data_IF_092145177677
#
_entry.id   IF_092145177677
#
_cell.length_a   1.000
_cell.length_b   1.000
_cell.length_c   1.000
_cell.angle_alpha   90.00
_cell.angle_beta   90.00
_cell.angle_gamma   90.00
#
_symmetry.space_group_name_H-M   'P 1'
#
loop_
_entity.id
_entity.type
_entity.pdbx_description
1 polymer ?
#
# COMPACT_ATOMS: atom_id res chain seq x y z
N UNK A 1 57.85 67.94 30.32
CA UNK A 1 58.74 67.04 30.08
C UNK A 1 58.03 65.72 29.65
N UNK A 2 58.69 65.25 27.99
CA UNK A 2 58.42 64.22 26.75
C UNK A 2 56.84 64.34 26.16
N UNK A 3 57.23 64.86 25.46
CA UNK A 3 56.75 63.94 23.75
C UNK A 3 55.18 63.05 24.26
N UNK A 4 54.60 62.91 23.51
CA UNK A 4 54.64 62.21 21.98
C UNK A 4 53.30 62.59 20.86
N UNK A 5 53.35 62.44 20.01
CA UNK A 5 52.65 62.30 18.79
C UNK A 5 52.76 61.33 17.61
N UNK A 6 51.73 60.99 17.14
CA UNK A 6 51.67 59.93 15.93
C UNK A 6 51.97 58.30 15.74
N UNK A 7 50.78 57.66 15.35
CA UNK A 7 50.65 56.59 13.71
C UNK A 7 50.69 55.24 14.57
N UNK A 8 49.46 55.09 14.03
CA UNK A 8 49.25 53.20 13.62
C UNK A 8 50.23 52.28 13.75
N UNK A 9 49.40 51.15 14.42
CA UNK A 9 49.76 49.16 14.03
C UNK A 9 48.32 48.94 14.16
N UNK A 10 48.21 48.49 12.68
CA UNK A 10 47.67 47.62 12.33
C UNK A 10 47.72 45.76 13.94
N UNK A 11 46.22 45.60 13.92
CA UNK A 11 46.20 44.49 14.57
C UNK A 11 45.03 42.92 13.95
N UNK A 12 45.86 42.25 13.65
CA UNK A 12 44.97 40.89 13.30
C UNK A 12 44.07 40.36 14.30
N UNK A 13 42.82 40.05 13.90
CA UNK A 13 42.32 39.10 15.05
C UNK A 13 42.20 37.45 14.11
N UNK A 14 42.49 36.69 14.86
CA UNK A 14 42.63 35.39 14.10
C UNK A 14 41.85 34.39 14.99
N UNK A 15 40.07 33.97 14.70
CA UNK A 15 39.32 33.13 15.22
C UNK A 15 39.38 31.95 14.63
N UNK A 16 39.62 30.89 15.02
CA UNK A 16 39.72 29.43 14.79
C UNK A 16 38.84 29.48 14.94
N UNK A 17 37.87 28.85 14.19
CA UNK A 17 36.76 27.85 13.64
C UNK A 17 36.91 26.33 13.96
N UNK A 18 36.72 25.97 14.74
CA UNK A 18 36.42 24.40 14.72
C UNK A 18 35.99 23.70 13.69
N UNK A 19 36.04 22.12 13.26
CA UNK A 19 36.14 21.78 11.97
C UNK A 19 34.61 20.86 12.11
N UNK A 20 33.80 21.17 11.25
CA UNK A 20 32.34 20.23 11.07
C UNK A 20 32.91 18.65 10.85
N UNK A 21 32.26 17.88 11.34
CA UNK A 21 32.14 16.66 10.80
C UNK A 21 31.99 16.24 9.68
N UNK A 22 32.77 15.34 8.88
CA UNK A 22 32.42 15.30 7.63
C UNK A 22 31.15 14.67 7.55
N UNK A 23 30.20 14.87 5.99
CA UNK A 23 29.42 13.86 5.89
C UNK A 23 29.84 12.24 4.85
N UNK A 24 29.07 11.29 4.75
CA UNK A 24 29.77 10.30 4.16
C UNK A 24 29.91 10.24 2.85
N UNK A 25 28.90 11.41 2.06
CA UNK A 25 28.74 11.72 0.92
C UNK A 25 30.48 12.02 0.58
N UNK A 26 30.62 13.16 1.42
CA UNK A 26 31.73 13.42 0.80
C UNK A 26 33.36 12.19 0.74
N UNK A 27 33.13 11.03 1.67
CA UNK A 27 33.98 10.07 1.73
C UNK A 27 34.04 8.87 0.21
N UNK A 28 32.14 9.14 -0.17
CA UNK A 28 31.84 8.37 -1.25
C UNK A 28 32.39 9.14 -2.63
N UNK A 29 32.58 10.38 -2.57
CA UNK A 29 33.00 11.16 -3.79
C UNK A 29 34.73 10.95 -4.06
N UNK A 30 35.01 10.86 -3.12
CA UNK A 30 36.24 10.22 -2.94
C UNK A 30 37.39 9.15 -3.61
N UNK A 31 36.45 8.35 -3.55
CA UNK A 31 36.04 6.79 -4.18
C UNK A 31 36.45 6.97 -5.77
N UNK A 32 35.54 7.37 -6.23
CA UNK A 32 35.15 7.51 -7.66
C UNK A 32 36.27 8.02 -8.28
N UNK A 33 37.24 9.02 -7.99
CA UNK A 33 38.05 9.88 -8.54
C UNK A 33 39.59 9.41 -7.85
N UNK A 34 40.00 8.08 -7.75
CA UNK A 34 41.38 7.42 -7.54
C UNK A 34 41.74 6.56 -8.80
N UNK A 35 42.55 7.44 -9.17
CA UNK A 35 43.56 7.07 -10.76
C UNK A 35 44.15 5.69 -10.27
N UNK A 36 44.23 4.78 -9.04
CA UNK A 36 45.00 3.78 -8.40
C UNK A 36 44.43 2.94 -8.50
N UNK A 37 43.37 2.19 -8.58
CA UNK A 37 42.76 0.93 -8.71
C UNK A 37 42.62 0.55 -9.98
N UNK A 38 43.49 -0.42 -10.66
CA UNK A 38 43.39 -0.91 -11.53
C UNK A 38 44.55 -2.29 -11.15
N UNK A 39 43.76 -3.56 -11.53
CA UNK A 39 44.03 -4.89 -11.48
C UNK A 39 43.29 -5.74 -12.57
N UNK A 40 44.37 -5.94 -13.33
CA UNK A 40 44.46 -7.03 -14.29
C UNK A 40 43.47 -7.11 -15.91
N UNK A 41 43.73 -6.91 -17.16
CA UNK A 41 44.95 -7.49 -17.37
C UNK A 41 44.68 -7.81 -19.02
N UNK A 42 45.36 -7.04 -20.19
CA UNK A 42 45.58 -7.46 -21.28
C UNK A 42 45.02 -8.25 -22.67
N UNK A 43 44.61 -7.66 -23.42
CA UNK A 43 45.56 -7.37 -24.92
C UNK A 43 45.39 -6.94 -26.24
N UNK A 44 46.38 -5.94 -26.88
CA UNK A 44 46.59 -5.97 -28.17
C UNK A 44 45.56 -5.01 -28.98
N UNK A 45 45.98 -4.93 -30.21
CA UNK A 45 47.30 -3.64 -30.48
C UNK A 45 47.06 -2.89 -31.69
N UNK A 46 47.61 -1.52 -31.88
CA UNK A 46 47.29 -0.74 -33.17
C UNK A 46 47.25 1.39 -32.66
N UNK A 47 47.87 1.89 -33.00
CA UNK A 47 47.84 3.54 -33.34
C UNK A 47 48.33 3.90 -34.42
N UNK A 48 48.39 5.40 -35.05
CA UNK A 48 47.91 6.49 -34.31
C UNK A 48 46.98 7.77 -35.10
N UNK A 49 46.05 8.40 -34.42
CA UNK A 49 45.98 9.71 -34.17
C UNK A 49 44.97 10.40 -35.93
N UNK A 50 44.22 11.36 -35.66
CA UNK A 50 43.65 12.07 -34.26
C UNK A 50 42.30 12.92 -34.77
N UNK A 51 41.48 13.04 -33.69
CA UNK A 51 40.13 13.63 -33.01
C UNK A 51 39.39 14.70 -34.28
N UNK A 52 38.23 15.64 -33.57
CA UNK A 52 37.74 15.32 -32.49
C UNK A 52 37.03 14.58 -32.19
N UNK A 53 35.95 13.90 -30.93
CA UNK A 53 35.54 13.42 -30.43
C UNK A 53 33.65 14.57 -30.07
N UNK A 54 32.97 13.64 -30.89
CA UNK A 54 31.29 14.51 -30.14
C UNK A 54 30.81 12.97 -28.89
N UNK A 55 31.43 14.14 -27.95
CA UNK A 55 30.53 13.10 -26.82
C UNK A 55 29.17 13.41 -26.36
N UNK A 56 28.31 12.61 -26.25
CA UNK A 56 26.99 12.08 -26.10
C UNK A 56 27.14 13.35 -25.07
N UNK A 57 25.83 14.37 -25.38
CA UNK A 57 25.35 15.45 -24.66
C UNK A 57 24.36 14.68 -23.32
N UNK A 58 24.46 14.87 -22.45
CA UNK A 58 24.12 14.23 -21.17
C UNK A 58 22.65 14.87 -21.31
N UNK A 59 22.81 16.14 -21.35
CA UNK A 59 21.67 17.31 -21.60
C UNK A 59 20.82 16.87 -22.27
N UNK A 60 20.84 16.07 -23.77
CA UNK A 60 19.62 15.57 -24.40
C UNK A 60 18.92 14.58 -23.96
N UNK A 61 19.61 14.10 -22.61
CA UNK A 61 18.80 12.55 -22.13
C UNK A 61 17.98 13.20 -21.40
N UNK A 62 18.46 14.42 -20.41
CA UNK A 62 17.81 15.46 -19.19
C UNK A 62 16.41 15.62 -19.94
N UNK A 63 16.68 16.51 -21.17
CA UNK A 63 15.49 17.07 -21.84
C UNK A 63 14.28 16.32 -22.49
N UNK A 64 14.91 15.45 -23.33
CA UNK A 64 13.90 14.32 -23.54
C UNK A 64 13.68 13.37 -22.05
N UNK A 65 13.93 13.19 -21.18
CA UNK A 65 13.04 13.00 -19.77
C UNK A 65 12.16 14.00 -19.42
N UNK A 66 12.82 15.15 -19.29
CA UNK A 66 12.02 16.39 -19.00
C UNK A 66 10.50 16.50 -20.02
N UNK A 67 10.46 15.97 -21.27
CA UNK A 67 9.93 16.15 -22.02
C UNK A 67 8.77 15.51 -22.19
N UNK A 68 9.40 13.96 -21.66
CA UNK A 68 8.43 12.48 -21.88
C UNK A 68 7.76 12.99 -19.64
N UNK A 69 8.16 13.62 -19.07
CA UNK A 69 7.58 13.95 -18.03
C UNK A 69 6.64 15.04 -18.24
N UNK A 70 7.01 15.87 -19.01
CA UNK A 70 5.63 16.77 -19.35
C UNK A 70 4.98 16.77 -20.10
N UNK A 71 5.03 15.56 -20.73
CA UNK A 71 3.54 15.04 -21.50
C UNK A 71 3.02 14.55 -20.67
N UNK A 72 3.95 13.65 -19.47
CA UNK A 72 2.90 12.49 -18.26
C UNK A 72 1.94 13.65 -17.39
N UNK A 73 2.56 14.64 -17.39
CA UNK A 73 1.81 15.71 -16.46
C UNK A 73 0.32 16.11 -17.47
N UNK A 74 0.25 15.97 -18.80
CA UNK A 74 -1.15 16.40 -19.15
C UNK A 74 -1.76 14.63 -19.40
N UNK A 75 -1.64 13.71 -19.16
CA UNK A 75 -2.18 12.56 -18.98
C UNK A 75 -2.31 12.58 -17.03
N UNK A 76 -2.41 13.44 -16.44
CA UNK A 76 -3.10 13.51 -15.27
C UNK A 76 -4.94 13.67 -14.97
N UNK A 77 -5.70 12.79 -14.83
CA UNK A 77 -6.93 12.80 -14.73
C UNK A 77 -8.18 13.23 -15.88
N UNK A 78 -8.27 12.87 -16.44
CA UNK A 78 -9.49 13.29 -17.86
C UNK A 78 -10.66 12.17 -16.65
N UNK A 79 -11.14 13.00 -15.48
CA UNK A 79 -12.78 12.44 -15.15
C UNK A 79 -13.42 12.67 -15.63
N UNK A 80 -14.79 11.85 -16.29
CA UNK A 80 -15.65 12.38 -17.31
C UNK A 80 -16.42 13.19 -16.30
N UNK A 81 -16.37 14.35 -17.50
CA UNK A 81 -17.02 15.67 -17.12
C UNK A 81 -16.67 16.94 -17.68
N UNK A 82 -15.28 17.06 -17.91
CA UNK A 82 -15.19 18.18 -18.28
C UNK A 82 -15.20 17.96 -20.27
N UNK A 83 -15.48 18.40 -21.71
CA UNK A 83 -14.93 18.30 -22.74
C UNK A 83 -15.44 17.16 -23.70
N UNK A 84 -17.00 17.24 -24.03
CA UNK A 84 -17.20 16.67 -25.28
C UNK A 84 -16.60 16.28 -26.09
N UNK A 85 -15.61 15.52 -25.98
CA UNK A 85 -15.10 14.85 -27.07
C UNK A 85 -15.83 12.95 -27.09
N UNK A 86 -16.59 12.98 -27.84
CA UNK A 86 -17.11 11.40 -27.97
C UNK A 86 -15.96 10.48 -28.34
N UNK A 87 -15.55 9.81 -27.82
CA UNK A 87 -14.29 9.05 -28.20
C UNK A 87 -15.37 7.65 -28.36
N UNK A 88 -14.78 6.93 -29.49
CA UNK A 88 -15.59 6.41 -30.24
C UNK A 88 -15.76 5.17 -29.08
N UNK A 89 -16.98 4.78 -29.40
CA UNK A 89 -17.47 3.54 -28.59
C UNK A 89 -15.92 2.21 -28.28
N UNK A 90 -15.54 2.43 -27.78
CA UNK A 90 -14.39 1.22 -27.26
C UNK A 90 -15.12 -0.01 -27.07
N UNK A 91 -14.37 -1.23 -27.77
CA UNK A 91 -14.58 -2.94 -28.12
C UNK A 91 -14.63 -3.02 -26.32
N UNK A 92 -15.49 -3.70 -26.03
CA UNK A 92 -15.20 -4.97 -24.65
C UNK A 92 -13.99 -5.02 -24.54
N UNK A 93 -13.14 -5.74 -25.17
CA UNK A 93 -11.41 -6.32 -25.73
C UNK A 93 -10.85 -5.36 -25.39
N UNK A 94 -11.00 -3.88 -25.62
CA UNK A 94 -10.26 -2.73 -25.42
C UNK A 94 -10.61 -1.93 -24.27
N UNK A 95 -11.44 -2.43 -23.64
CA UNK A 95 -11.74 -2.19 -21.57
C UNK A 95 -10.97 -2.82 -21.06
N UNK A 96 -11.00 -4.44 -21.54
CA UNK A 96 -10.10 -5.43 -20.91
C UNK A 96 -8.63 -5.23 -20.94
N UNK A 97 -7.91 -4.81 -22.35
CA UNK A 97 -6.68 -4.44 -22.21
C UNK A 97 -6.13 -3.58 -21.82
N UNK A 98 -7.05 -2.53 -22.16
CA UNK A 98 -6.78 -1.14 -21.62
C UNK A 98 -6.37 -0.67 -19.73
N UNK A 99 -7.10 -2.09 -19.32
CA UNK A 99 -7.39 -2.10 -17.77
C UNK A 99 -8.30 -0.85 -17.49
N UNK A 100 -9.29 0.01 -18.45
CA UNK A 100 -10.24 0.89 -18.27
C UNK A 100 -11.46 0.65 -16.97
N UNK A 101 -11.19 -0.50 -17.00
CA UNK A 101 -12.47 -1.08 -15.76
C UNK A 101 -11.95 -0.92 -14.45
N UNK A 102 -10.57 -0.87 -14.62
CA UNK A 102 -9.69 -0.24 -13.05
C UNK A 102 -10.14 1.28 -12.82
N UNK A 103 -10.45 2.07 -13.81
CA UNK A 103 -10.94 3.61 -13.38
C UNK A 103 -12.54 4.08 -13.55
N UNK A 104 -13.30 3.04 -14.49
CA UNK A 104 -14.35 3.33 -14.88
C UNK A 104 -15.15 2.65 -13.80
N UNK A 105 -16.35 2.81 -13.88
CA UNK A 105 -17.49 1.98 -12.68
C UNK A 105 -18.36 1.09 -13.67
N UNK A 106 -18.86 1.65 -14.83
CA UNK A 106 -19.62 0.62 -16.10
C UNK A 106 -18.68 0.09 -16.66
N UNK A 107 -17.31 0.41 -17.34
CA UNK A 107 -16.43 -1.25 -17.65
C UNK A 107 -16.52 -1.83 -16.73
N UNK A 108 -15.70 -2.00 -15.42
CA UNK A 108 -16.27 -2.66 -14.08
C UNK A 108 -17.37 -3.54 -14.68
N UNK A 109 -18.88 -2.95 -14.43
CA UNK A 109 -19.80 -3.60 -14.56
C UNK A 109 -20.48 -4.23 -15.10
N UNK A 110 -19.74 -3.87 -16.77
CA UNK A 110 -20.40 -5.15 -17.36
C UNK A 110 -19.19 -6.32 -17.44
N UNK A 111 -17.93 -5.85 -16.74
CA UNK A 111 -16.96 -7.43 -16.43
C UNK A 111 -18.30 -8.52 -15.86
N UNK A 112 -18.13 -7.53 -14.28
CA UNK A 112 -18.56 -8.86 -13.27
C UNK A 112 -20.01 -9.04 -13.95
N UNK A 113 -21.19 -8.54 -14.73
CA UNK A 113 -22.57 -9.26 -15.50
C UNK A 113 -22.09 -10.29 -15.97
N UNK A 114 -20.76 -10.25 -16.70
CA UNK A 114 -20.42 -11.78 -17.65
C UNK A 114 -20.45 -12.62 -16.43
N UNK A 115 -19.87 -13.06 -15.73
CA UNK A 115 -20.15 -14.39 -15.08
C UNK A 115 -21.53 -14.29 -14.42
N UNK A 116 -22.08 -13.60 -13.88
CA UNK A 116 -23.52 -13.70 -13.29
C UNK A 116 -24.69 -14.42 -14.18
N UNK A 117 -24.55 -13.52 -15.75
CA UNK A 117 -25.20 -13.99 -16.78
C UNK A 117 -24.73 -15.47 -17.05
N UNK A 118 -23.66 -15.50 -17.03
CA UNK A 118 -23.09 -16.83 -17.80
C UNK A 118 -23.63 -17.96 -16.17
N UNK A 119 -23.24 -17.98 -15.31
CA UNK A 119 -23.97 -18.58 -14.67
C UNK A 119 -25.38 -18.65 -14.73
N UNK A 120 -26.05 -17.76 -14.46
CA UNK A 120 -27.77 -18.05 -15.25
C UNK A 120 -28.16 -18.43 -15.67
N UNK A 121 -27.49 -18.27 -16.94
CA UNK A 121 -27.57 -19.12 -17.95
C UNK A 121 -27.57 -19.95 -17.79
N UNK A 122 -26.61 -21.02 -17.59
CA UNK A 122 -26.34 -22.09 -17.37
C UNK A 122 -27.31 -23.22 -16.31
N UNK A 123 -27.60 -22.22 -15.45
CA UNK A 123 -28.59 -22.92 -14.23
C UNK A 123 -30.21 -23.04 -14.94
N UNK A 124 -30.33 -21.96 -16.15
CA UNK A 124 -31.73 -22.26 -16.32
C UNK A 124 -31.31 -23.82 -17.70
N UNK A 125 -30.75 -23.65 -18.27
CA UNK A 125 -30.23 -24.80 -19.16
C UNK A 125 -30.26 -26.03 -18.52
N UNK A 126 -29.32 -25.78 -17.62
CA UNK A 126 -29.32 -27.72 -17.05
C UNK A 126 -30.59 -27.85 -16.49
N UNK A 127 -31.64 -26.78 -15.55
CA UNK A 127 -33.18 -27.34 -14.96
C UNK A 127 -33.58 -27.73 -16.08
N UNK A 128 -33.92 -26.85 -17.27
CA UNK A 128 -35.14 -26.63 -18.33
C UNK A 128 -34.83 -27.17 -19.37
N UNK A 129 -33.35 -27.51 -19.44
CA UNK A 129 -33.46 -28.23 -21.15
C UNK A 129 -32.99 -29.90 -20.64
N UNK A 130 -31.47 -29.73 -20.26
CA UNK A 130 -30.45 -30.53 -19.94
C UNK A 130 -31.89 -31.59 -18.33
N UNK A 131 -32.51 -31.21 -17.75
CA UNK A 131 -33.05 -31.74 -16.64
C UNK A 131 -32.00 -33.16 -15.77
N UNK A 132 -30.81 -32.53 -15.56
CA UNK A 132 -29.63 -32.82 -15.00
C UNK A 132 -28.70 -32.22 -13.86
N UNK A 133 -28.71 -32.61 -13.02
CA UNK A 133 -27.74 -32.09 -11.89
C UNK A 133 -26.25 -31.50 -12.46
N UNK A 134 -26.05 -30.83 -13.44
CA UNK A 134 -24.79 -30.55 -13.41
C UNK A 134 -23.95 -29.50 -12.78
N UNK A 135 -22.66 -30.03 -12.11
CA UNK A 135 -22.15 -28.72 -11.62
C UNK A 135 -22.19 -27.25 -12.29
N UNK A 136 -22.39 -26.21 -12.18
CA UNK A 136 -22.18 -24.98 -12.42
C UNK A 136 -20.56 -24.60 -12.82
N UNK A 137 -20.02 -24.85 -13.95
CA UNK A 137 -18.26 -24.17 -14.42
C UNK A 137 -18.17 -22.93 -13.89
N UNK A 138 -19.05 -21.94 -13.73
CA UNK A 138 -19.28 -20.51 -13.42
C UNK A 138 -19.25 -20.09 -11.70
N UNK A 139 -19.71 -21.22 -11.29
CA UNK A 139 -19.75 -20.86 -10.00
C UNK A 139 -18.56 -20.93 -8.79
N UNK A 140 -17.34 -21.47 -9.52
CA UNK A 140 -16.01 -21.07 -8.64
C UNK A 140 -15.84 -19.15 -8.70
N UNK A 141 -16.50 -18.40 -9.91
CA UNK A 141 -15.97 -17.23 -9.53
C UNK A 141 -16.50 -16.62 -8.91
N UNK A 142 -18.04 -17.01 -8.33
CA UNK A 142 -18.95 -16.21 -7.27
C UNK A 142 -18.75 -16.03 -6.36
N UNK A 143 -18.69 -17.78 -6.25
CA UNK A 143 -19.09 -18.95 -4.92
C UNK A 143 -17.49 -19.47 -4.04
N UNK A 144 -17.29 -19.41 -2.86
CA UNK A 144 -15.83 -20.60 -2.39
C UNK A 144 -16.25 -21.64 -3.01
N UNK A 145 -15.08 -22.15 -3.48
CA UNK A 145 -15.20 -23.72 -3.93
C UNK A 145 -14.44 -24.55 -2.97
N UNK A 146 -14.48 -26.01 -2.81
CA UNK A 146 -13.68 -26.94 -2.86
C UNK A 146 -14.46 -27.26 -0.91
N UNK A 147 -16.07 -27.57 -1.00
CA UNK A 147 -16.42 -28.43 0.20
C UNK A 147 -15.85 -29.57 0.50
N UNK A 148 -15.73 -29.57 1.54
CA UNK A 148 -14.99 -31.54 2.07
C UNK A 148 -16.11 -32.31 2.34
N UNK A 149 -16.47 -33.45 1.80
CA UNK A 149 -17.48 -34.36 1.59
C UNK A 149 -17.98 -34.85 2.87
N UNK A 150 -16.32 -35.10 3.59
CA UNK A 150 -16.86 -35.62 4.95
C UNK A 150 -17.31 -34.53 6.03
N UNK A 151 -17.26 -33.35 6.20
CA UNK A 151 -18.04 -32.15 6.63
C UNK A 151 -19.43 -31.92 7.01
N UNK A 152 -20.03 -32.02 8.30
CA UNK A 152 -21.57 -31.92 8.53
C UNK A 152 -22.36 -31.18 7.38
N UNK A 153 -23.35 -30.93 7.59
CA UNK A 153 -24.36 -29.95 7.21
C UNK A 153 -24.71 -28.75 7.93
N UNK A 154 -24.48 -28.80 9.34
CA UNK A 154 -24.36 -27.71 10.58
C UNK A 154 -23.30 -27.04 10.12
N UNK A 155 -21.87 -27.72 10.29
CA UNK A 155 -20.51 -26.81 9.94
C UNK A 155 -20.02 -27.40 8.94
N UNK A 156 -20.39 -26.69 7.48
CA UNK A 156 -19.28 -26.83 6.53
C UNK A 156 -18.13 -26.87 6.66
N UNK A 157 -17.42 -27.68 5.89
CA UNK A 157 -15.84 -27.01 5.91
C UNK A 157 -15.33 -27.09 4.40
N UNK A 158 -14.31 -26.18 4.49
CA UNK A 158 -13.62 -25.92 3.21
C UNK A 158 -12.14 -26.26 2.90
N UNK A 159 -11.36 -26.50 2.02
CA UNK A 159 -10.23 -27.08 1.77
C UNK A 159 -9.94 -26.01 0.71
N UNK A 160 -8.70 -26.13 0.19
CA UNK A 160 -8.17 -25.28 -0.92
C UNK A 160 -7.95 -25.40 -2.17
N UNK A 161 -7.73 -25.00 -3.10
CA UNK A 161 -7.20 -25.39 -4.84
C UNK A 161 -7.27 -24.04 -5.65
N UNK A 162 -6.78 -24.83 -7.14
CA UNK A 162 -6.85 -23.47 -8.13
C UNK A 162 -8.09 -22.56 -8.46
N UNK A 163 -9.78 -23.27 -8.20
CA UNK A 163 -10.45 -22.48 -8.12
C UNK A 163 -10.51 -21.73 -7.65
N UNK A 164 -10.22 -21.18 -6.34
CA UNK A 164 -10.19 -20.07 -5.70
C UNK A 164 -9.30 -18.75 -6.50
N UNK A 165 -8.77 -19.13 -7.74
CA UNK A 165 -8.39 -18.34 -8.14
C UNK A 165 -8.97 -17.63 -9.32
N UNK A 166 -10.32 -18.37 -9.28
CA UNK A 166 -11.31 -17.99 -10.36
C UNK A 166 -11.86 -16.57 -9.59
N UNK A 167 -12.06 -17.18 -8.07
CA UNK A 167 -12.85 -16.58 -7.14
C UNK A 167 -11.82 -14.83 -7.32
N UNK A 168 -10.77 -15.30 -6.89
CA UNK A 168 -9.66 -13.99 -6.61
C UNK A 168 -10.03 -13.09 -7.49
N UNK A 169 -9.85 -13.48 -9.15
CA UNK A 169 -9.81 -12.48 -10.03
C UNK A 169 -11.46 -11.86 -10.22
N UNK A 170 -12.22 -12.80 -10.48
CA UNK A 170 -13.79 -11.94 -9.92
C UNK A 170 -13.52 -11.04 -8.96
N UNK A 171 -13.54 -11.06 -7.54
CA UNK A 171 -13.39 -10.17 -6.75
C UNK A 171 -12.35 -9.00 -7.02
N UNK A 172 -11.34 -9.22 -7.80
CA UNK A 172 -10.37 -7.83 -7.76
C UNK A 172 -11.29 -7.07 -8.71
N UNK A 173 -11.89 -7.17 -10.27
CA UNK A 173 -13.08 -6.39 -10.66
C UNK A 173 -14.16 -6.03 -9.49
N UNK A 174 -14.48 -6.63 -8.91
CA UNK A 174 -15.78 -6.67 -7.67
C UNK A 174 -14.80 -5.41 -7.05
N UNK A 175 -13.81 -5.34 -6.55
CA UNK A 175 -12.99 -4.28 -5.71
C UNK A 175 -12.89 -2.94 -6.53
N UNK A 176 -12.58 -3.31 -8.06
CA UNK A 176 -12.36 -2.23 -8.64
C UNK A 176 -13.83 -1.38 -8.80
N UNK A 177 -14.90 -1.94 -9.29
CA UNK A 177 -16.11 -1.46 -9.28
C UNK A 177 -16.26 -0.71 -8.00
N UNK A 178 -16.62 -1.62 -7.01
CA UNK A 178 -17.05 -0.82 -5.49
C UNK A 178 -16.35 0.42 -5.34
N UNK A 179 -14.96 0.20 -5.50
CA UNK A 179 -13.95 1.28 -5.05
C UNK A 179 -14.21 2.55 -5.68
N UNK A 180 -14.77 2.47 -7.43
CA UNK A 180 -14.80 4.07 -8.09
C UNK A 180 -16.59 4.06 -8.02
N UNK A 181 -17.53 2.86 -8.06
CA UNK A 181 -18.78 3.43 -7.80
C UNK A 181 -18.50 4.66 -6.29
N UNK A 182 -18.07 4.18 -4.94
CA UNK A 182 -18.16 4.44 -3.89
C UNK A 182 -17.62 5.79 -3.91
N UNK A 183 -16.34 6.09 -4.09
CA UNK A 183 -15.67 7.32 -4.67
C UNK A 183 -16.49 8.07 -5.61
N UNK A 184 -16.80 7.86 -6.62
CA UNK A 184 -17.66 9.04 -7.25
C UNK A 184 -19.01 9.39 -7.15
N UNK A 185 -19.90 8.82 -6.37
CA UNK A 185 -21.07 8.62 -6.58
C UNK A 185 -21.40 8.45 -4.53
N UNK A 186 -20.82 8.58 -3.43
CA UNK A 186 -20.85 8.51 -2.54
C UNK A 186 -19.98 10.04 -1.51
N UNK A 187 -18.60 9.43 -1.76
CA UNK A 187 -17.52 10.04 -0.89
C UNK A 187 -17.54 11.27 -1.51
N UNK A 188 -16.46 11.70 -2.63
CA UNK A 188 -16.68 12.68 -3.35
C UNK A 188 -18.32 13.62 -2.95
N UNK A 189 -19.37 13.25 -3.79
CA UNK A 189 -20.65 14.34 -2.81
C UNK A 189 -20.81 14.39 -1.92
N UNK A 190 -20.49 14.54 -0.78
CA UNK A 190 -20.48 13.71 0.52
C UNK A 190 -19.32 14.63 1.19
N UNK A 191 -17.94 14.74 0.38
CA UNK A 191 -16.96 15.69 0.72
C UNK A 191 -17.21 16.99 0.54
N UNK A 192 -17.77 17.59 -0.89
CA UNK A 192 -18.51 18.87 -1.15
C UNK A 192 -19.80 19.42 -0.66
N UNK A 193 -20.57 18.59 0.35
CA UNK A 193 -21.50 18.71 0.95
C UNK A 193 -20.74 19.40 2.81
N UNK A 194 -19.57 18.64 3.16
CA UNK A 194 -18.86 18.93 3.90
C UNK A 194 -17.47 19.90 3.48
N UNK A 195 -17.74 20.70 2.59
CA UNK A 195 -17.07 22.22 2.32
C UNK A 195 -15.67 22.35 1.53
N UNK A 196 -15.26 20.68 1.09
CA UNK A 196 -13.99 20.50 0.23
C UNK A 196 -14.52 20.93 -1.20
N UNK A 197 -13.87 21.87 -1.51
CA UNK A 197 -13.96 22.48 -2.90
C UNK A 197 -12.84 22.03 -3.75
N UNK A 198 -11.62 22.26 -3.54
CA UNK A 198 -10.33 22.11 -4.04
C UNK A 198 -10.25 20.28 -4.97
N UNK A 199 -9.98 20.49 -6.18
CA UNK A 199 -10.23 19.40 -6.45
C UNK A 199 -9.53 18.09 -6.12
N UNK A 200 -7.92 18.57 -6.02
CA UNK A 200 -6.61 17.97 -5.67
C UNK A 200 -7.39 17.27 -3.94
N UNK A 201 -7.83 18.23 -3.30
CA UNK A 201 -8.44 17.68 -1.50
C UNK A 201 -9.73 16.97 -1.63
N UNK A 202 -10.61 17.20 -2.97
CA UNK A 202 -11.44 16.27 -3.12
C UNK A 202 -10.98 14.53 -3.33
N UNK A 203 -10.14 14.49 -3.87
CA UNK A 203 -9.55 12.83 -4.63
C UNK A 203 -9.46 12.51 -3.08
N UNK A 204 -8.17 12.99 -2.34
CA UNK A 204 -7.35 12.74 -1.35
C UNK A 204 -8.44 12.10 -0.08
N UNK A 205 -10.03 13.33 0.18
CA UNK A 205 -10.63 12.96 1.38
C UNK A 205 -11.01 11.79 0.44
N UNK A 206 -11.66 11.21 -0.91
CA UNK A 206 -12.16 10.67 -1.19
C UNK A 206 -11.69 9.22 -1.19
N UNK A 207 -9.77 9.11 -1.11
CA UNK A 207 -9.57 8.29 -0.97
C UNK A 207 -9.55 7.38 0.11
N UNK A 208 -9.32 8.88 1.42
CA UNK A 208 -9.45 8.09 2.85
C UNK A 208 -10.82 7.48 3.38
N UNK A 209 -12.13 8.46 2.61
CA UNK A 209 -13.64 7.89 2.80
C UNK A 209 -13.68 6.35 2.32
N UNK A 210 -13.03 6.15 1.19
CA UNK A 210 -12.87 5.02 1.05
C UNK A 210 -12.17 3.67 1.84
N UNK A 211 -11.10 4.28 2.14
CA UNK A 211 -9.90 3.09 3.03
C UNK A 211 -10.80 3.32 4.98
N UNK A 212 -11.34 4.39 5.00
CA UNK A 212 -12.57 3.83 6.42
C UNK A 212 -13.83 2.91 5.63
N UNK A 213 -14.34 2.88 5.08
CA UNK A 213 -15.38 2.50 4.57
C UNK A 213 -15.17 0.82 4.37
N UNK A 214 -13.62 0.84 3.55
CA UNK A 214 -13.16 -0.83 3.52
C UNK A 214 -12.49 -1.35 5.08
N UNK A 215 -11.84 -0.34 5.09
CA UNK A 215 -10.91 -1.03 6.53
C UNK A 215 -12.32 -1.32 8.08
N UNK A 216 -12.99 -0.39 7.53
CA UNK A 216 -13.78 -0.57 8.65
C UNK A 216 -15.01 -1.78 8.42
N UNK A 217 -15.46 -2.03 7.38
CA UNK A 217 -16.08 -3.49 7.08
C UNK A 217 -14.75 -4.23 7.34
N UNK A 218 -13.73 -4.91 6.77
CA UNK A 218 -13.28 -5.89 6.66
C UNK A 218 -12.22 -5.85 8.35
N UNK A 219 -12.17 -4.95 8.80
CA UNK A 219 -11.42 -4.87 9.96
C UNK A 219 -11.96 -5.57 11.16
N UNK A 220 -13.69 -5.26 11.15
CA UNK A 220 -15.27 -5.41 11.95
C UNK A 220 -14.84 -6.87 11.69
N UNK A 221 -15.28 -7.66 10.29
CA UNK A 221 -15.15 -8.72 9.73
C UNK A 221 -14.25 -9.86 9.95
N UNK A 222 -12.72 -9.14 10.46
CA UNK A 222 -11.57 -9.59 10.84
C UNK A 222 -11.66 -10.41 12.52
N UNK A 223 -11.95 -9.25 13.31
CA UNK A 223 -12.18 -9.55 15.10
C UNK A 223 -12.88 -10.02 15.00
N UNK A 224 -14.36 -10.06 14.35
CA UNK A 224 -15.96 -11.42 14.35
C UNK A 224 -15.46 -12.76 14.09
N UNK A 225 -14.54 -12.68 12.66
CA UNK A 225 -14.25 -14.01 12.51
C UNK A 225 -12.63 -14.72 13.48
N UNK A 226 -12.24 -13.97 14.17
CA UNK A 226 -11.10 -14.07 15.06
C UNK A 226 -12.32 -14.65 16.28
N UNK A 227 -13.32 -13.76 16.71
CA UNK A 227 -14.02 -14.64 17.79
C UNK A 227 -14.61 -16.00 17.60
N UNK A 228 -14.42 -16.29 16.40
CA UNK A 228 -15.24 -17.58 16.21
C UNK A 228 -14.38 -19.10 16.42
N UNK A 229 -12.76 -18.19 16.16
CA UNK A 229 -11.77 -19.21 16.48
C UNK A 229 -10.79 -18.87 17.97
N UNK A 230 -10.28 -20.06 18.28
CA UNK A 230 -9.17 -20.20 19.35
C UNK A 230 -8.62 -19.07 19.71
N UNK A 231 -8.27 -18.33 18.65
CA UNK A 231 -7.09 -17.51 18.52
C UNK A 231 -7.98 -15.90 19.28
N UNK A 232 -8.82 -15.98 19.58
CA UNK A 232 -9.69 -15.19 20.37
C UNK A 232 -9.18 -14.21 21.16
N UNK A 233 -8.70 -13.13 20.69
CA UNK A 233 -8.02 -12.15 21.64
C UNK A 233 -6.28 -12.17 21.18
N UNK A 234 -6.05 -12.51 20.21
CA UNK A 234 -4.98 -13.11 19.87
C UNK A 234 -3.67 -13.98 20.58
N UNK A 235 -4.54 -15.03 21.12
CA UNK A 235 -4.02 -16.12 21.96
C UNK A 235 -2.90 -17.10 20.85
N UNK A 236 -1.35 -16.97 21.05
CA UNK A 236 -0.76 -16.38 19.71
C UNK A 236 -0.43 -18.60 19.96
N UNK A 237 -0.41 -19.35 20.81
CA UNK A 237 -0.68 -20.65 20.88
C UNK A 237 -1.26 -21.14 19.81
N UNK A 238 -2.64 -20.95 20.25
CA UNK A 238 -2.96 -21.65 18.89
C UNK A 238 -2.89 -21.26 17.34
N UNK A 239 -1.63 -20.44 16.85
CA UNK A 239 -1.29 -20.41 15.88
C UNK A 239 -0.57 -21.82 15.58
N UNK A 240 -0.10 -22.34 16.45
CA UNK A 240 0.42 -23.51 16.21
C UNK A 240 0.03 -24.64 16.24
N UNK A 241 -0.73 -24.57 17.33
CA UNK A 241 -1.29 -25.86 18.05
C UNK A 241 -2.59 -26.58 16.83
N UNK A 242 -2.19 -27.72 16.91
CA UNK A 242 -3.25 -28.48 15.49
C UNK A 242 -2.93 -27.76 14.61
N UNK A 243 -2.05 -27.14 14.08
CA UNK A 243 -1.32 -27.38 12.70
C UNK A 243 -1.22 -28.24 12.07
N UNK A 244 -1.70 -29.32 10.82
CA UNK A 244 -2.15 -27.65 9.79
C UNK A 244 -3.88 -27.53 9.34
N UNK A 245 -4.01 -25.81 9.77
CA UNK A 245 -5.26 -25.81 10.14
C UNK A 245 -5.98 -25.17 8.16
N UNK A 246 -6.17 -26.22 7.50
CA UNK A 246 -6.49 -26.39 6.29
C UNK A 246 -8.13 -26.43 6.33
N UNK A 247 -8.40 -27.35 6.98
CA UNK A 247 -9.85 -27.07 7.07
C UNK A 247 -10.80 -26.20 7.58
N UNK A 248 -11.27 -24.79 6.97
CA UNK A 248 -11.79 -23.78 6.77
C UNK A 248 -12.83 -23.75 7.42
N UNK A 249 -13.92 -22.98 8.12
CA UNK A 249 -14.83 -22.66 8.22
C UNK A 249 -15.27 -21.33 6.72
N UNK A 250 -16.33 -21.58 6.07
CA UNK A 250 -16.93 -21.22 5.19
C UNK A 250 -16.55 -19.26 5.21
N UNK A 251 -16.71 -18.79 6.43
CA UNK A 251 -17.17 -17.55 7.05
C UNK A 251 -14.99 -17.24 6.42
N UNK A 252 -14.32 -17.72 7.45
CA UNK A 252 -12.66 -17.51 7.46
C UNK A 252 -12.19 -17.66 5.90
N UNK A 253 -12.32 -18.50 5.34
CA UNK A 253 -12.25 -18.71 3.56
C UNK A 253 -12.42 -17.56 3.10
N UNK A 254 -13.62 -17.41 2.64
CA UNK A 254 -14.61 -15.98 1.99
C UNK A 254 -14.06 -14.90 2.91
N UNK A 255 -13.46 -14.66 3.82
CA UNK A 255 -12.98 -13.15 4.29
C UNK A 255 -11.43 -13.25 3.31
N UNK A 256 -10.58 -14.50 3.53
CA UNK A 256 -9.32 -14.39 3.41
C UNK A 256 -9.43 -14.39 2.02
N UNK A 257 -10.35 -15.02 1.18
CA UNK A 257 -9.97 -14.72 -0.49
C UNK A 257 -10.62 -13.34 -0.99
N UNK A 258 -11.46 -12.90 -0.53
CA UNK A 258 -11.92 -11.23 -0.19
C UNK A 258 -10.78 -10.49 0.14
N UNK A 259 -9.89 -11.13 0.92
CA UNK A 259 -8.61 -9.60 1.57
C UNK A 259 -7.50 -9.64 0.42
N UNK A 260 -7.20 -10.77 -0.04
CA UNK A 260 -6.55 -11.60 -0.90
C UNK A 260 -6.86 -10.44 -2.55
N UNK A 261 -8.24 -10.49 -2.41
CA UNK A 261 -8.77 -10.06 -4.50
C UNK A 261 -8.30 -8.03 -3.75
N UNK A 262 -8.64 -7.96 -2.56
CA UNK A 262 -8.65 -6.60 -2.45
C UNK A 262 -7.28 -5.74 -2.58
N UNK A 263 -6.26 -6.70 -1.47
CA UNK A 263 -4.71 -6.34 -1.98
C UNK A 263 -4.18 -6.19 -3.06
N UNK A 264 -4.88 -7.24 -3.61
CA UNK A 264 -4.23 -7.66 -4.94
C UNK A 264 -4.65 -6.78 -6.24
N UNK A 265 -5.88 -6.16 -5.99
CA UNK A 265 -6.66 -5.23 -6.36
C UNK A 265 -5.87 -3.83 -6.34
N UNK A 266 -5.15 -3.05 -4.89
CA UNK A 266 -4.54 -2.34 -4.78
C UNK A 266 -2.89 -2.21 -4.96
N UNK A 267 -2.67 -3.53 -5.26
CA UNK A 267 -1.49 -3.46 -6.17
C UNK A 267 -1.33 -3.36 -7.34
N UNK A 268 -2.35 -3.37 -8.10
CA UNK A 268 -2.38 -2.91 -9.19
C UNK A 268 -2.62 -1.31 -9.81
N UNK A 269 -3.77 -1.22 -8.39
CA UNK A 269 -3.99 0.12 -8.64
C UNK A 269 -2.60 1.37 -8.48
N UNK A 270 -1.42 0.59 -7.34
CA UNK A 270 -0.19 1.41 -7.35
C UNK A 270 1.32 1.14 -8.52
N UNK A 271 0.95 -0.18 -9.24
CA UNK A 271 1.93 -0.52 -9.76
C UNK A 271 1.46 0.04 -11.46
N UNK A 272 0.17 0.15 -11.97
CA UNK A 272 -0.47 0.84 -12.91
C UNK A 272 -0.57 2.47 -12.67
N UNK A 273 0.09 2.84 -11.58
CA UNK A 273 0.13 4.30 -11.49
C UNK A 273 -1.46 4.88 -11.40
N UNK A 274 -2.50 4.33 -11.05
CA UNK A 274 -3.56 5.22 -10.95
C UNK A 274 -3.96 5.76 -9.92
N UNK A 275 -2.99 5.85 -8.86
CA UNK A 275 -3.26 7.33 -8.14
C UNK A 275 -1.84 7.96 -8.06
N UNK A 276 -1.88 9.14 -7.60
CA UNK A 276 -0.97 10.00 -8.28
C UNK A 276 0.43 9.28 -6.87
N UNK A 277 1.82 9.53 -7.49
CA UNK A 277 2.66 8.65 -6.52
C UNK A 277 3.02 9.62 -5.17
N UNK A 278 3.28 8.99 -4.33
CA UNK A 278 3.15 9.61 -3.02
C UNK A 278 5.06 9.88 -2.54
N UNK A 279 5.49 10.79 -1.26
CA UNK A 279 6.85 10.97 -0.92
C UNK A 279 7.33 9.44 -0.89
N UNK A 280 6.46 8.82 -0.44
CA UNK A 280 6.86 7.45 0.17
C UNK A 280 6.46 6.22 -0.56
N UNK A 281 6.46 6.06 -1.76
CA UNK A 281 6.35 5.24 -2.77
C UNK A 281 6.64 4.35 -2.77
N UNK A 282 8.12 4.37 -2.49
CA UNK A 282 8.71 2.82 -2.57
C UNK A 282 8.44 1.96 -1.55
N UNK A 283 8.41 2.41 0.08
CA UNK A 283 8.51 2.13 0.89
C UNK A 283 7.21 1.63 0.87
N UNK A 284 5.87 2.11 -0.19
CA UNK A 284 4.27 1.69 -0.41
C UNK A 284 4.30 0.26 -1.14
N UNK A 285 5.45 0.60 -2.16
CA UNK A 285 5.04 -0.86 -3.06
C UNK A 285 6.24 -2.26 -2.29
N UNK A 286 7.20 -1.87 -1.62
CA UNK A 286 7.69 -3.15 -0.61
C UNK A 286 6.96 -3.64 0.23
N UNK A 287 5.93 -2.53 1.00
CA UNK A 287 4.74 -3.16 1.60
C UNK A 287 3.60 -4.18 1.04
N UNK A 288 3.64 -3.71 0.39
CA UNK A 288 2.78 -4.47 -1.01
C UNK A 288 3.02 -6.17 -1.48
N UNK A 289 4.51 -5.40 -1.59
CA UNK A 289 5.13 -6.95 -2.21
C UNK A 289 4.88 -7.97 -0.98
N UNK A 290 5.66 -7.22 0.15
CA UNK A 290 5.30 -7.90 1.63
C UNK A 290 3.94 -8.62 1.52
N UNK A 291 3.02 -7.95 1.30
CA UNK A 291 1.47 -8.12 2.18
C UNK A 291 1.11 -9.03 1.01
N UNK A 292 1.37 -8.69 -0.49
CA UNK A 292 0.71 -10.24 -1.17
C UNK A 292 1.24 -11.68 -1.08
N UNK A 293 2.75 -11.33 -0.68
CA UNK A 293 3.61 -12.76 -0.45
C UNK A 293 2.83 -13.36 0.73
N UNK A 294 2.66 -12.06 2.31
CA UNK A 294 2.24 -12.57 3.35
C UNK A 294 0.71 -13.49 3.62
N UNK A 295 0.19 -13.02 2.55
CA UNK A 295 -1.15 -13.52 2.59
C UNK A 295 -1.44 -15.04 1.76
N UNK A 296 -0.61 -14.65 0.55
CA UNK A 296 -0.35 -15.99 -0.46
C UNK A 296 0.45 -16.92 -0.18
N UNK A 297 1.43 -16.49 1.46
CA UNK A 297 2.36 -17.88 1.68
C UNK A 297 1.30 -18.36 2.65
N UNK A 298 0.70 -17.60 3.49
CA UNK A 298 -0.21 -18.15 4.39
C UNK A 298 -1.24 -18.88 3.83
N UNK A 299 -1.84 -18.28 3.46
CA UNK A 299 -2.82 -19.81 2.62
C UNK A 299 -2.32 -20.94 2.28
N UNK A 300 -1.56 -21.13 1.59
CA UNK A 300 -1.03 -22.09 0.60
C UNK A 300 -0.34 -23.03 2.42
N UNK A 301 0.82 -22.58 2.63
CA UNK A 301 0.48 -23.06 3.94
C UNK A 301 0.30 -23.26 4.96
N UNK A 302 -1.30 -23.13 5.36
CA UNK A 302 -2.13 -23.36 6.47
C UNK A 302 -2.28 -22.81 7.47
N UNK A 303 -1.17 -21.45 7.41
CA UNK A 303 -1.09 -19.92 8.56
C UNK A 303 -1.78 -19.09 8.26
N UNK A 304 -3.53 -19.21 7.63
CA UNK A 304 -4.54 -18.60 7.98
C UNK A 304 -5.11 -17.46 9.05
N UNK A 305 -4.89 -18.13 10.36
CA UNK A 305 -5.59 -17.93 11.53
C UNK A 305 -4.05 -16.90 12.14
N UNK A 306 -2.23 -16.79 11.59
CA UNK A 306 -1.99 -15.92 11.84
C UNK A 306 -2.17 -14.30 10.99
N UNK A 307 -2.20 -15.23 9.71
CA UNK A 307 -2.45 -13.40 8.15
C UNK A 307 -3.86 -13.46 8.74
N UNK A 308 -5.00 -13.92 9.84
CA UNK A 308 -6.37 -13.63 10.50
C UNK A 308 -5.58 -11.99 11.28
N UNK A 309 -5.06 -12.69 12.06
CA UNK A 309 -4.06 -11.83 13.02
C UNK A 309 -3.60 -10.43 12.26
N UNK A 310 -2.41 -11.09 12.06
CA UNK A 310 -1.80 -9.65 10.72
C UNK A 310 -2.92 -8.85 10.00
N UNK A 311 -3.98 -9.38 9.48
CA UNK A 311 -4.72 -8.26 8.67
C UNK A 311 -5.97 -7.35 10.02
N UNK A 312 -6.31 -7.87 10.67
CA UNK A 312 -6.94 -7.20 11.73
C UNK A 312 -5.84 -5.87 12.51
N UNK A 313 -4.81 -6.12 13.10
CA UNK A 313 -3.66 -5.09 13.20
C UNK A 313 -3.34 -3.89 12.54
N UNK A 314 -3.49 -4.28 11.12
CA UNK A 314 -3.25 -3.55 9.96
C UNK A 314 -4.62 -2.84 9.90
N UNK A 315 -5.55 -3.58 9.26
CA UNK A 315 -7.05 -3.08 8.99
C UNK A 315 -7.13 -1.45 10.05
N UNK A 316 -7.46 -2.53 11.23
CA UNK A 316 -8.34 -1.63 12.59
C UNK A 316 -7.11 -0.62 12.81
N UNK A 317 -5.96 -0.63 12.57
CA UNK A 317 -5.54 0.45 12.74
C UNK A 317 -5.42 1.76 11.31
N UNK A 318 -5.70 1.01 10.14
CA UNK A 318 -6.18 2.03 9.19
C UNK A 318 -7.14 2.95 8.99
N UNK A 319 -7.80 2.29 9.85
CA UNK A 319 -9.28 3.11 9.88
C UNK A 319 -9.03 4.39 10.69
N UNK A 320 -8.19 4.34 11.41
CA UNK A 320 -7.76 5.22 12.52
C UNK A 320 -7.45 6.74 11.87
N UNK A 321 -6.00 6.05 11.09
CA UNK A 321 -5.34 6.74 10.46
C UNK A 321 -6.54 7.27 9.29
N UNK A 322 -7.42 6.88 8.43
CA UNK A 322 -7.82 7.56 7.44
C UNK A 322 -8.85 8.58 7.95
N UNK A 323 -9.44 8.55 9.33
CA UNK A 323 -10.36 8.86 10.27
C UNK A 323 -9.76 10.20 10.37
N UNK A 324 -8.48 10.21 11.07
CA UNK A 324 -7.61 11.40 11.47
C UNK A 324 -7.21 12.78 10.07
N UNK A 325 -6.92 11.78 8.95
CA UNK A 325 -6.66 12.93 7.45
C UNK A 325 -8.18 12.99 7.75
N UNK A 326 -9.44 12.52 7.14
CA UNK A 326 -10.24 13.54 7.08
C UNK A 326 -10.68 14.43 7.94
N UNK A 327 -10.62 14.23 9.02
CA UNK A 327 -10.76 15.18 10.23
C UNK A 327 -9.92 16.54 10.05
N UNK A 328 -8.69 16.28 9.30
CA UNK A 328 -7.74 17.58 9.00
C UNK A 328 -7.98 17.99 7.58
N UNK A 329 -8.86 17.27 6.54
CA UNK A 329 -9.28 18.09 5.26
C UNK A 329 -10.33 19.10 5.74
N UNK A 330 -11.56 18.64 6.56
CA UNK A 330 -12.72 18.93 7.10
C UNK A 330 -12.11 20.67 8.01
N UNK A 331 -10.83 20.32 8.24
CA UNK A 331 -10.10 21.56 9.30
C UNK A 331 -11.15 21.89 10.61
N UNK A 332 -11.25 20.63 11.29
CA UNK A 332 -12.13 20.54 12.41
C UNK A 332 -10.89 20.27 13.39
N UNK A 333 -9.83 21.35 13.96
CA UNK A 333 -8.99 21.52 14.90
C UNK A 333 -9.11 20.74 16.48
N UNK A 334 -10.20 20.79 17.27
CA UNK A 334 -9.95 19.86 18.52
C UNK A 334 -10.17 18.73 17.67
N UNK A 335 -11.20 18.22 16.86
CA UNK A 335 -11.51 16.60 16.23
C UNK A 335 -9.75 16.16 15.77
N UNK A 336 -9.32 16.82 15.27
CA UNK A 336 -8.22 16.83 14.29
C UNK A 336 -6.82 15.66 15.34
N UNK A 337 -6.99 16.97 16.42
CA UNK A 337 -5.94 16.97 17.83
C UNK A 337 -6.30 15.61 18.35
N UNK A 338 -7.19 15.48 18.88
CA UNK A 338 -8.49 14.35 19.42
C UNK A 338 -7.98 12.93 18.57
N UNK A 339 -8.38 13.00 17.34
CA UNK A 339 -7.82 11.90 16.93
C UNK A 339 -6.69 11.35 16.30
N UNK A 340 -6.04 12.27 16.06
CA UNK A 340 -4.75 11.87 15.79
C UNK A 340 -4.02 11.60 16.72
N UNK A 341 -4.06 11.94 18.53
CA UNK A 341 -3.74 11.46 19.59
C UNK A 341 -4.18 9.84 19.51
N UNK A 342 -5.33 9.61 19.13
CA UNK A 342 -6.15 8.62 19.59
C UNK A 342 -5.33 7.10 18.60
N UNK A 343 -5.45 8.18 16.94
CA UNK A 343 -4.69 6.93 16.20
C UNK A 343 -3.41 6.64 16.31
N UNK A 344 -2.61 7.50 17.06
CA UNK A 344 -0.97 7.15 17.28
C UNK A 344 -1.36 6.20 18.85
N UNK A 345 -2.17 6.09 19.03
CA UNK A 345 -2.58 4.59 20.15
C UNK A 345 -2.67 3.69 19.60
N UNK A 346 -3.68 3.63 18.78
CA UNK A 346 -4.13 2.53 18.45
C UNK A 346 -2.82 1.83 17.29
N UNK A 347 -2.39 2.63 16.54
CA UNK A 347 -0.96 2.42 15.96
C UNK A 347 0.04 1.68 16.60
N UNK A 348 0.22 2.25 17.43
CA UNK A 348 1.29 1.35 18.81
C UNK A 348 1.14 0.17 19.42
N UNK A 349 -0.43 0.13 19.35
CA UNK A 349 -0.68 -1.30 19.96
C UNK A 349 -0.99 -2.37 19.08
N UNK A 350 -1.42 -1.56 17.91
CA UNK A 350 -1.78 -2.81 17.10
C UNK A 350 -0.74 -3.23 15.91
N UNK A 351 -0.12 -2.01 15.73
CA UNK A 351 1.07 -2.05 14.46
C UNK A 351 2.43 -2.71 15.26
N UNK A 352 2.82 -2.20 16.58
CA UNK A 352 4.05 -2.76 17.04
C UNK A 352 3.80 -3.76 18.52
N UNK A 353 3.00 -3.21 18.97
CA UNK A 353 2.36 -4.44 20.60
C UNK A 353 2.28 -5.94 20.15
N UNK A 354 1.24 -6.01 19.61
CA UNK A 354 0.71 -7.35 18.78
C UNK A 354 1.51 -7.73 17.94
N UNK A 355 1.73 -7.18 17.01
CA UNK A 355 3.10 -7.63 15.90
C UNK A 355 4.28 -7.89 16.42
N UNK A 356 4.57 -7.59 17.49
CA UNK A 356 5.85 -8.01 18.48
C UNK A 356 5.38 -9.25 18.79
N UNK A 357 4.36 -9.11 19.28
CA UNK A 357 3.51 -10.66 20.38
C UNK A 357 3.08 -11.62 19.13
N UNK A 358 2.87 -11.48 17.68
CA UNK A 358 3.02 -12.20 16.59
C UNK A 358 4.18 -13.14 16.57
N UNK A 359 5.48 -12.08 16.38
CA UNK A 359 6.90 -12.40 15.53
C UNK A 359 7.33 -13.19 16.70
N UNK A 360 7.27 -12.44 18.26
CA UNK A 360 7.35 -13.50 19.43
C UNK A 360 7.05 -15.17 19.31
N UNK A 361 5.69 -15.35 18.86
CA UNK A 361 5.05 -16.08 18.49
C UNK A 361 5.62 -17.62 17.91
N UNK A 362 5.90 -16.38 16.60
CA UNK A 362 6.51 -17.34 15.28
C UNK A 362 8.43 -17.80 16.02
N UNK A 363 8.73 -17.21 16.97
CA UNK A 363 9.79 -17.77 17.54
C UNK A 363 10.19 -17.76 18.11
N UNK A 364 8.83 -18.38 19.61
CA UNK A 364 8.92 -19.36 20.65
C UNK A 364 7.98 -20.04 20.48
N UNK A 365 7.19 -19.98 19.77
CA UNK A 365 6.01 -21.50 19.91
C UNK A 365 5.99 -21.71 18.85
N UNK A 366 6.53 -21.57 18.08
CA UNK A 366 7.03 -22.85 16.53
C UNK A 366 6.99 -24.20 16.79
N UNK A 367 7.51 -24.49 18.15
CA UNK A 367 7.90 -25.10 18.28
C UNK A 367 6.72 -26.48 19.29
N UNK A 368 5.44 -25.85 19.18
CA UNK A 368 4.29 -26.40 19.58
C UNK A 368 3.40 -27.09 18.21
N UNK A 369 3.87 -26.79 17.33
CA UNK A 369 3.55 -27.58 16.09
C UNK A 369 3.49 -29.06 16.70
N UNK A 370 2.64 -30.12 16.43
CA UNK A 370 2.78 -31.52 16.96
C UNK A 370 3.91 -32.16 15.99
N UNK A 371 4.01 -31.80 14.24
CA UNK A 371 4.46 -32.98 13.47
C UNK A 371 5.40 -31.47 12.71
N UNK A 372 6.63 -31.41 12.85
CA UNK A 372 7.69 -30.63 12.38
C UNK A 372 8.09 -31.25 10.88
N UNK A 373 7.48 -31.38 9.79
CA UNK A 373 8.23 -31.73 8.57
C UNK A 373 7.01 -31.81 7.20
N UNK A 374 8.12 -31.75 6.12
CA UNK A 374 7.42 -31.02 4.79
C UNK A 374 6.49 -32.31 3.93
N UNK A 375 5.44 -32.16 4.09
CA UNK A 375 4.60 -33.61 3.00
C UNK A 375 3.18 -32.58 2.97
N UNK A 376 3.63 -32.39 2.00
CA UNK A 376 2.65 -31.95 0.69
C UNK A 376 1.30 -32.55 0.35
N UNK A 377 1.37 -33.84 0.58
CA UNK A 377 0.47 -34.71 0.05
C UNK A 377 -0.35 -35.06 1.71
N UNK A 378 -0.21 -34.20 2.55
CA UNK A 378 -0.77 -34.00 3.66
C UNK A 378 -0.78 -32.96 4.47
N UNK A 379 -0.49 -31.93 3.61
CA UNK A 379 -0.87 -30.44 3.65
C UNK A 379 -0.02 -30.38 5.09
N UNK A 380 1.18 -30.58 5.12
CA UNK A 380 2.03 -30.46 5.96
C UNK A 380 3.31 -29.56 5.61
N UNK A 381 3.23 -27.79 5.99
CA UNK A 381 4.42 -27.17 5.30
C UNK A 381 5.77 -26.59 6.31
N UNK A 382 5.08 -27.17 7.57
CA UNK A 382 6.22 -26.56 8.67
C UNK A 382 7.53 -27.40 8.94
N UNK A 383 8.33 -27.57 8.20
CA UNK A 383 9.84 -28.20 8.51
C UNK A 383 10.35 -26.78 9.56
N UNK A 384 11.92 -27.36 9.94
CA UNK A 384 12.49 -26.13 11.16
C UNK A 384 12.73 -25.31 10.16
N UNK A 385 12.93 -24.91 8.81
CA UNK A 385 13.47 -23.64 8.30
C UNK A 385 12.00 -23.08 8.22
N UNK A 386 10.96 -23.96 7.88
CA UNK A 386 9.50 -22.51 7.49
C UNK A 386 9.76 -21.07 8.65
N UNK A 387 9.55 -21.45 9.97
CA UNK A 387 9.93 -20.57 11.00
C UNK A 387 10.40 -19.37 10.71
N UNK A 388 11.96 -19.49 9.20
CA UNK A 388 12.40 -18.58 9.56
C UNK A 388 11.75 -18.05 8.16
N UNK A 389 11.03 -18.23 6.73
CA UNK A 389 10.09 -17.86 6.02
C UNK A 389 8.88 -17.54 6.72
N UNK A 390 8.39 -17.75 7.76
CA UNK A 390 7.17 -17.32 8.07
C UNK A 390 7.68 -15.96 9.39
N UNK A 391 8.82 -15.95 9.91
CA UNK A 391 9.35 -14.77 10.78
C UNK A 391 9.90 -13.58 9.63
N UNK A 392 11.01 -13.64 8.96
CA UNK A 392 11.04 -12.90 7.65
C UNK A 392 10.17 -11.94 7.00
N UNK A 393 9.26 -12.31 6.70
CA UNK A 393 8.36 -10.92 6.21
C UNK A 393 7.48 -10.50 7.15
N UNK A 394 7.01 -10.89 8.39
CA UNK A 394 6.35 -10.28 9.39
C UNK A 394 7.28 -9.31 9.85
N UNK A 395 8.66 -9.55 9.85
CA UNK A 395 10.10 -9.03 10.51
C UNK A 395 9.95 -7.23 9.64
N UNK A 396 10.24 -7.33 8.04
CA UNK A 396 10.01 -6.66 6.91
C UNK A 396 8.41 -6.08 7.56
N UNK A 397 7.67 -6.51 7.45
CA UNK A 397 6.41 -5.23 8.24
C UNK A 397 6.26 -4.52 9.09
N UNK A 398 7.10 -5.36 9.87
CA UNK A 398 7.15 -4.49 11.47
C UNK A 398 8.02 -3.26 11.28
N UNK A 399 9.58 -3.47 10.55
CA UNK A 399 10.46 -2.28 9.88
C UNK A 399 9.60 -1.29 9.13
N UNK A 400 9.13 -1.49 8.20
CA UNK A 400 7.96 -0.67 7.19
C UNK A 400 7.13 -0.15 8.22
N UNK A 401 6.49 -0.89 9.36
CA UNK A 401 5.35 -0.06 10.67
C UNK A 401 6.65 0.81 11.22
N UNK A 402 7.89 0.65 11.46
CA UNK A 402 8.56 1.42 12.74
C UNK A 402 8.97 2.92 12.23
N UNK A 403 9.39 2.83 10.73
CA UNK A 403 9.16 3.84 9.53
C UNK A 403 8.37 5.03 9.81
N UNK A 404 7.35 4.08 9.55
CA UNK A 404 5.76 5.24 9.24
C UNK A 404 5.72 5.64 10.55
N UNK A 405 5.59 4.92 12.51
CA UNK A 405 5.76 5.04 13.02
C UNK A 405 6.44 6.17 13.60
N UNK A 406 8.19 6.17 13.13
CA UNK A 406 8.56 7.29 13.91
C UNK A 406 8.23 8.61 12.94
N UNK A 407 8.08 8.99 11.70
CA UNK A 407 7.00 10.07 11.19
C UNK A 407 5.30 10.09 11.96
N UNK A 408 5.24 9.72 12.57
CA UNK A 408 3.79 9.81 12.87
C UNK A 408 4.29 10.43 14.50
N UNK A 409 5.59 9.76 15.20
CA UNK A 409 5.95 10.67 16.74
C UNK A 409 6.15 11.67 16.29
N UNK A 410 7.16 12.05 14.72
CA UNK A 410 7.63 13.14 14.44
C UNK A 410 6.63 14.10 14.80
N UNK A 411 5.64 14.35 13.51
CA UNK A 411 4.27 14.88 13.81
C UNK A 411 3.54 15.25 14.87
N UNK A 412 3.85 14.20 15.72
CA UNK A 412 3.03 14.08 17.18
C UNK A 412 4.17 15.19 18.02
N UNK A 413 4.94 15.01 18.03
CA UNK A 413 6.03 15.95 19.07
C UNK A 413 6.35 17.16 18.32
N UNK A 414 5.81 17.39 16.81
CA UNK A 414 5.68 18.93 16.51
C UNK A 414 4.11 19.36 17.12
N UNK A 415 2.92 18.87 16.56
CA UNK A 415 1.73 18.95 17.03
C UNK A 415 1.40 19.55 18.65
N UNK A 416 2.27 18.70 20.00
CA UNK A 416 2.59 18.98 20.96
C UNK A 416 3.52 20.37 21.61
N UNK A 417 4.61 20.51 20.85
CA UNK A 417 6.01 21.60 21.61
C UNK A 417 5.86 22.51 20.87
N UNK A 418 5.46 22.94 19.70
CA UNK A 418 5.20 23.83 18.65
C UNK A 418 3.62 24.36 18.14
N UNK A 419 2.89 24.18 18.66
CA UNK A 419 1.59 24.59 18.44
C UNK A 419 1.45 25.85 17.85
N UNK A 420 1.98 27.07 17.83
CA UNK A 420 2.04 28.01 17.44
C UNK A 420 2.61 28.52 16.21
N UNK A 421 3.51 27.67 15.56
CA UNK A 421 4.35 27.05 14.15
C UNK A 421 3.19 26.89 13.16
N UNK A 422 2.15 26.27 13.34
CA UNK A 422 1.34 25.47 12.71
C UNK A 422 0.31 26.38 12.22
N UNK A 423 0.54 27.76 12.41
CA UNK A 423 0.00 29.15 11.65
C UNK A 423 0.87 29.63 10.85
N UNK A 424 2.10 29.29 10.17
CA UNK A 424 2.96 29.81 10.13
C UNK A 424 3.77 29.14 8.93
N UNK A 425 3.70 27.88 8.82
CA UNK A 425 3.93 27.18 7.67
C UNK A 425 3.39 25.77 7.90
N UNK A 426 2.28 25.48 6.79
CA UNK A 426 1.34 24.26 6.58
C UNK A 426 2.30 23.46 5.61
N UNK A 427 3.27 23.33 5.28
CA UNK A 427 4.00 23.04 4.28
C UNK A 427 4.49 21.14 4.32
N UNK A 428 3.79 20.89 5.42
CA UNK A 428 3.75 19.49 5.58
C UNK A 428 2.65 18.99 5.95
N UNK A 429 1.59 19.03 6.05
CA UNK A 429 0.36 18.52 5.68
C UNK A 429 -0.20 18.80 5.12
N UNK A 430 0.06 19.64 4.28
CA UNK A 430 -0.70 19.85 2.75
C UNK A 430 0.37 19.63 1.33
N UNK A 431 1.18 19.57 1.41
CA UNK A 431 2.33 19.27 0.09
C UNK A 431 2.08 17.77 -0.48
N UNK A 432 1.09 17.72 -1.00
CA UNK A 432 0.82 17.02 -1.99
C UNK A 432 1.35 17.35 -3.70
N UNK A 433 2.74 17.87 -3.66
CA UNK A 433 3.15 18.47 -5.00
C UNK A 433 2.20 19.53 -5.72
N UNK A 434 1.78 20.60 -5.43
CA UNK A 434 1.37 21.99 -6.48
C UNK A 434 1.27 23.06 -5.61
N UNK A 435 1.76 23.21 -4.15
CA UNK A 435 1.61 24.54 -3.50
C UNK A 435 2.88 25.06 -3.81
N UNK A 436 3.58 25.50 -5.31
CA UNK A 436 5.00 26.59 -5.03
C UNK A 436 4.01 27.86 -5.64
N UNK A 437 3.41 27.99 -6.42
CA UNK A 437 2.78 28.85 -7.28
C UNK A 437 2.07 30.15 -6.39
N UNK A 438 1.72 29.97 -5.05
CA UNK A 438 0.58 30.98 -4.37
C UNK A 438 0.28 31.98 -3.46
N UNK A 439 2.15 32.89 -3.77
CA UNK A 439 2.15 33.96 -2.56
C UNK A 439 3.22 35.03 -3.53
N UNK A 440 2.46 35.82 -4.75
CA UNK A 440 2.49 36.48 -5.13
C UNK A 440 1.83 37.61 -5.83
N UNK A 441 0.52 37.13 -5.65
CA UNK A 441 -0.22 38.06 -6.16
C UNK A 441 -1.50 39.17 -5.56
N UNK A 442 -1.09 39.15 -3.91
CA UNK A 442 -2.31 39.59 -3.55
C UNK A 442 -1.64 40.98 -2.99
N UNK A 443 -0.18 41.39 -2.68
CA UNK A 443 0.04 42.42 -2.47
C UNK A 443 0.51 43.94 -3.14
N UNK A 444 -0.30 43.96 -4.13
CA UNK A 444 -0.54 45.43 -5.35
C UNK A 444 -1.65 45.66 -5.72
N UNK A 445 -2.46 46.81 -4.31
CA UNK A 445 -3.30 47.34 -4.76
C UNK A 445 -4.44 47.76 -3.46
N UNK A 446 -3.45 48.55 -2.68
CA UNK A 446 -4.05 49.47 -1.95
C UNK A 446 -3.12 50.65 -1.81
N UNK A 447 -3.08 51.31 -2.80
CA UNK A 447 -2.68 52.89 -2.84
C UNK A 447 -4.06 53.65 -2.83
#
# INVERSE_FOLDING_TARGET
>A
MAESDSSARLRVSKNRGRPRASSIQDALDSIEHDPSHHIAGAMAEGTPDPTPSSSPNINSLANNAKLRYGNEKRRGMDLPGAGTSRAAPSGFWHDVISMRWMREPESSFKLLLIPLALYGNFELVTRYILEQPYSNPFAPLLFISYRLSDSESSDPRYGKGWLDLAFLVYYVIFFSFVRQSVTIHIIRPLAMRLGVRKEAKLDRFAEQGYAVLYFGVFGSLGLYVMSQMPTWWFKTEHFWLEYPHWRMTPLLKTYYLLQASYWTQQLLVLVLGLEKPRKDYLELVIHHLVTIYLISSSYIVNLTWIGNAVFITMDVSDVFLALSKIFNYLKMNKTKFVSFGWFTVVWSYLRHWLNLVILWSVWFEFDLIPDKRMDIANELYMAWFAKYLVFLPIFLLQLVNLFWYFLILRILVRAIFAPDLDKVDDDRSDDEGDDADDESDDNEKSD
#
